data_IF_390031649869
#
_entry.id   IF_390031649869
#
_cell.length_a   1.000
_cell.length_b   1.000
_cell.length_c   1.000
_cell.angle_alpha   90.00
_cell.angle_beta   90.00
_cell.angle_gamma   90.00
#
_symmetry.space_group_name_H-M   'P 1'
#
loop_
_entity.id
_entity.type
_entity.pdbx_description
1 polymer ?
#
# COMPACT_ATOMS: atom_id res chain seq x y z
N UNK A 1 -13.76 -10.32 -4.02
CA UNK A 1 -12.13 -9.88 -4.12
C UNK A 1 -11.91 -9.94 -2.63
N UNK A 2 -10.48 -10.26 -2.10
CA UNK A 2 -10.17 -10.53 -0.89
C UNK A 2 -9.40 -9.37 -0.53
N UNK A 3 -9.14 -8.65 0.63
CA UNK A 3 -7.63 -8.05 1.37
C UNK A 3 -6.86 -9.12 2.00
N UNK A 4 -6.08 -9.19 1.13
CA UNK A 4 -5.26 -10.33 2.41
C UNK A 4 -4.00 -10.06 3.03
N UNK A 5 -3.54 -10.45 4.05
CA UNK A 5 -2.76 -10.08 5.43
C UNK A 5 -1.77 -10.94 5.29
N UNK A 6 -0.95 -10.62 5.57
CA UNK A 6 0.41 -11.21 5.62
C UNK A 6 1.44 -11.05 6.85
N UNK A 7 2.32 -12.07 7.20
CA UNK A 7 3.41 -11.57 7.94
C UNK A 7 4.40 -10.66 6.92
N UNK A 8 4.98 -10.02 7.26
CA UNK A 8 6.58 -9.83 6.12
C UNK A 8 7.51 -10.84 5.93
N UNK A 9 7.31 -11.45 7.45
CA UNK A 9 8.55 -12.89 7.06
C UNK A 9 7.91 -13.69 5.73
N UNK A 10 6.61 -14.05 5.53
CA UNK A 10 5.74 -15.06 4.70
C UNK A 10 5.83 -13.88 3.30
N UNK A 11 6.53 -13.12 3.07
CA UNK A 11 6.84 -12.45 1.91
C UNK A 11 7.95 -12.26 1.47
N UNK A 12 8.01 -12.93 0.07
CA UNK A 12 8.93 -11.80 -0.63
C UNK A 12 9.73 -11.20 -1.50
N UNK A 13 10.29 -9.93 -0.83
CA UNK A 13 10.58 -8.54 -1.39
C UNK A 13 11.41 -8.55 -2.52
N UNK A 14 11.37 -7.85 -3.80
CA UNK A 14 12.52 -7.88 -4.94
C UNK A 14 12.20 -6.47 -5.46
N UNK A 15 13.30 -6.45 -6.30
CA UNK A 15 13.20 -5.12 -7.32
C UNK A 15 12.82 -5.29 -8.46
N UNK A 16 11.98 -4.54 -9.49
CA UNK A 16 11.88 -5.22 -11.00
C UNK A 16 11.26 -3.38 -11.58
N UNK A 17 12.18 -3.71 -13.27
CA UNK A 17 11.28 -2.71 -14.07
C UNK A 17 10.03 -2.54 -14.48
N UNK A 18 9.60 -1.15 -14.55
CA UNK A 18 8.17 -1.26 -14.58
C UNK A 18 7.28 0.10 -14.56
N UNK A 19 6.95 0.85 -16.26
CA UNK A 19 6.68 1.52 -16.01
C UNK A 19 7.45 2.71 -16.17
N UNK A 20 8.56 2.74 -17.21
CA UNK A 20 9.82 3.45 -16.74
C UNK A 20 10.63 3.65 -16.06
N UNK A 21 10.74 2.62 -14.77
CA UNK A 21 10.99 3.25 -13.47
C UNK A 21 11.87 1.36 -12.90
N UNK A 22 12.83 1.79 -11.81
CA UNK A 22 12.61 0.50 -10.74
C UNK A 22 11.76 0.27 -9.78
N UNK A 23 10.98 -0.38 -9.59
CA UNK A 23 9.71 -0.56 -8.59
C UNK A 23 10.14 -1.05 -7.39
N UNK A 24 9.28 -1.81 -6.15
CA UNK A 24 9.58 -2.16 -5.08
C UNK A 24 8.34 -3.16 -5.32
N UNK A 25 8.36 -4.89 -5.33
CA UNK A 25 7.88 -5.54 -5.31
C UNK A 25 7.67 -6.40 -4.46
N UNK A 26 6.91 -7.16 -3.95
CA UNK A 26 6.18 -8.45 -2.92
C UNK A 26 5.85 -9.46 -3.79
N UNK A 27 6.21 -10.38 -3.30
CA UNK A 27 5.63 -11.99 -3.92
C UNK A 27 4.98 -12.84 -2.56
N UNK A 28 3.99 -13.30 -2.55
CA UNK A 28 2.99 -14.14 -1.59
C UNK A 28 2.27 -15.02 -2.45
N UNK A 29 2.44 -16.10 -1.64
CA UNK A 29 1.45 -17.35 -2.12
C UNK A 29 1.26 -17.56 -3.52
N UNK A 30 2.33 -17.24 -4.31
CA UNK A 30 2.53 -17.10 -6.26
C UNK A 30 1.83 -16.15 -6.56
N UNK A 31 1.24 -15.00 -5.70
CA UNK A 31 1.21 -13.52 -6.43
C UNK A 31 2.02 -12.56 -6.31
N UNK A 32 1.86 -11.33 -7.71
CA UNK A 32 2.96 -10.82 -7.12
C UNK A 32 2.05 -8.91 -6.94
N UNK A 33 2.70 -8.81 -6.17
CA UNK A 33 2.25 -6.89 -6.02
C UNK A 33 3.58 -5.83 -6.37
N UNK A 34 3.07 -4.88 -6.53
CA UNK A 34 3.50 -3.75 -6.51
C UNK A 34 3.78 -3.36 -4.54
N UNK A 35 4.79 -2.89 -4.62
CA UNK A 35 4.65 -1.95 -2.92
C UNK A 35 4.02 -0.37 -3.15
N UNK A 36 3.20 -0.44 -2.79
CA UNK A 36 2.47 0.97 -2.96
C UNK A 36 2.84 1.95 -2.18
N UNK A 37 2.59 1.38 -0.88
CA UNK A 37 3.16 2.50 0.41
C UNK A 37 3.15 1.66 1.59
N UNK A 38 3.88 2.41 2.25
CA UNK A 38 4.55 1.86 4.05
C UNK A 38 4.26 2.50 4.97
N UNK A 39 2.92 2.59 5.65
CA UNK A 39 2.79 2.97 6.58
C UNK A 39 3.11 2.46 8.56
N UNK A 40 4.01 3.64 9.02
CA UNK A 40 4.29 3.38 10.42
C UNK A 40 3.25 2.26 11.33
N UNK A 41 3.61 2.02 12.64
CA UNK A 41 2.88 0.83 13.65
C UNK A 41 1.42 1.37 13.69
N UNK A 42 1.72 2.80 14.00
CA UNK A 42 0.65 3.80 14.59
C UNK A 42 -0.26 3.96 13.71
N UNK A 43 -0.10 3.77 12.16
CA UNK A 43 -0.86 3.66 11.25
C UNK A 43 -1.78 2.86 11.03
N UNK A 44 -1.99 1.71 11.67
CA UNK A 44 -2.57 0.41 11.51
C UNK A 44 -3.78 0.81 10.23
N UNK A 45 -4.68 1.50 11.06
CA UNK A 45 -6.33 2.11 10.25
C UNK A 45 -6.48 2.59 9.46
N UNK A 46 -5.37 3.69 9.36
CA UNK A 46 -5.16 4.16 8.09
C UNK A 46 -4.58 3.13 6.45
N UNK A 47 -3.79 2.33 7.10
CA UNK A 47 -3.20 1.11 6.06
C UNK A 47 -4.52 0.19 5.44
N UNK A 48 -5.49 -0.21 6.23
CA UNK A 48 -6.43 -0.67 6.18
C UNK A 48 -7.66 -0.08 5.51
N UNK A 49 -7.80 0.87 6.20
CA UNK A 49 -8.86 1.91 5.53
C UNK A 49 -8.59 2.15 3.86
N UNK A 50 -7.16 2.54 3.52
CA UNK A 50 -7.25 2.58 2.47
C UNK A 50 -6.79 0.80 1.63
N UNK A 51 -6.51 0.48 1.88
CA UNK A 51 -6.28 -1.32 1.15
C UNK A 51 -8.37 -1.54 1.30
N UNK A 52 -9.15 -1.63 1.84
CA UNK A 52 -10.39 -2.01 1.73
C UNK A 52 -10.90 -0.89 0.76
N UNK A 53 -10.70 0.40 0.52
CA UNK A 53 -11.46 1.51 -0.70
C UNK A 53 -10.70 1.17 -2.25
N UNK A 54 -9.17 0.18 -1.96
CA UNK A 54 -9.22 -0.05 -2.93
C UNK A 54 -9.54 -1.55 -3.44
N UNK A 55 -9.65 -2.28 -2.72
CA UNK A 55 -10.60 -3.70 -2.84
C UNK A 55 -12.00 -2.99 -3.62
N UNK A 56 -12.57 -2.01 -2.48
CA UNK A 56 -13.86 -1.67 -2.85
C UNK A 56 -13.95 -1.29 -4.66
N UNK A 57 -13.21 -0.61 -4.76
CA UNK A 57 -12.61 -0.45 -6.81
C UNK A 57 -12.32 -1.71 -7.40
N UNK A 58 -12.27 -2.60 -6.92
CA UNK A 58 -12.16 -3.78 -7.58
C UNK A 58 -10.29 -4.35 -7.52
N UNK A 59 -9.46 -3.46 -7.09
CA UNK A 59 -7.99 -3.80 -7.15
C UNK A 59 -7.40 -4.86 -5.80
N UNK A 60 -7.41 -6.33 -5.78
CA UNK A 60 -6.86 -6.83 -5.19
C UNK A 60 -5.62 -6.11 -4.28
N UNK A 61 -5.38 -6.23 -3.06
CA UNK A 61 -4.27 -5.83 -2.42
C UNK A 61 -4.17 -6.59 -1.22
N UNK A 62 -3.06 -6.65 -1.22
CA UNK A 62 -1.79 -7.04 0.35
C UNK A 62 -1.73 -6.10 1.03
N UNK A 63 -1.81 -6.96 2.57
CA UNK A 63 -0.99 -5.36 3.62
C UNK A 63 -0.17 -6.74 4.36
N UNK A 64 1.10 -6.44 3.82
CA UNK A 64 2.19 -7.16 4.76
C UNK A 64 2.61 -6.47 6.16
N UNK A 65 2.39 -7.37 7.42
CA UNK A 65 2.48 -6.35 8.42
C UNK A 65 4.32 -6.98 8.90
N UNK A 66 4.65 -5.76 9.51
CA UNK A 66 5.98 -6.35 10.43
C UNK A 66 5.72 -5.57 12.03
N UNK A 67 6.80 -5.93 12.54
CA UNK A 67 6.76 -5.12 13.78
C UNK A 67 7.39 -3.88 14.07
N UNK A 68 7.38 -3.27 12.81
CA UNK A 68 8.08 -1.85 12.77
C UNK A 68 6.74 -1.31 11.65
N UNK A 69 6.23 -1.59 10.64
CA UNK A 69 5.73 -0.87 10.21
C UNK A 69 4.45 -2.01 9.11
N UNK A 70 3.40 -1.11 8.30
CA UNK A 70 2.34 -2.10 7.63
C UNK A 70 3.15 -1.50 6.01
N UNK A 71 2.84 -2.60 5.20
CA UNK A 71 3.27 -2.31 3.73
C UNK A 71 2.16 -3.05 3.26
N UNK A 72 1.61 -1.69 2.19
CA UNK A 72 0.49 -1.98 1.29
C UNK A 72 0.58 -2.22 -0.15
N UNK A 73 0.49 -3.58 -0.50
CA UNK A 73 0.93 -3.98 -1.77
C UNK A 73 -0.63 -4.15 -2.77
N UNK A 74 -0.16 -3.57 -3.86
CA UNK A 74 -1.39 -3.49 -4.94
C UNK A 74 -1.09 -4.83 -6.03
N UNK A 75 -1.83 -5.68 -5.79
CA UNK A 75 -1.72 -6.94 -7.22
C UNK A 75 -1.62 -6.65 -8.83
N UNK A 76 -0.27 -6.92 -9.40
CA UNK A 76 0.37 -6.25 -10.21
C UNK A 76 -0.76 -7.25 -11.59
N UNK A 77 -1.58 -7.85 -11.60
CA UNK A 77 -2.44 -9.16 -12.17
C UNK A 77 -3.87 -7.83 -12.97
N UNK A 78 -4.15 -7.05 -11.52
CA UNK A 78 -5.12 -5.93 -11.81
C UNK A 78 -4.60 -4.91 -12.62
N UNK A 79 -6.21 -4.30 -12.55
CA UNK A 79 -6.50 -3.36 -13.79
C UNK A 79 -6.12 -2.06 -13.72
N UNK A 80 -5.06 -2.06 -12.17
CA UNK A 80 -4.31 -0.95 -11.39
C UNK A 80 -3.78 0.39 -12.69
N UNK A 81 -3.59 -0.11 -13.67
CA UNK A 81 -3.03 0.48 -14.62
C UNK A 81 -3.82 1.21 -15.56
N UNK A 82 -4.98 0.98 -15.05
CA UNK A 82 -6.22 2.08 -16.26
C UNK A 82 -6.58 2.96 -15.06
N UNK A 83 -6.60 3.32 -13.99
CA UNK A 83 -6.52 4.26 -12.97
C UNK A 83 -6.24 5.02 -13.55
N UNK A 84 -6.49 6.36 -13.49
CA UNK A 84 -5.76 7.80 -13.95
C UNK A 84 -4.59 7.37 -12.66
N UNK A 85 -3.88 8.73 -13.46
CA UNK A 85 -2.71 9.25 -12.85
C UNK A 85 -3.26 10.33 -11.82
N UNK A 86 -4.47 10.75 -12.18
CA UNK A 86 -5.26 11.94 -11.15
C UNK A 86 -5.70 10.91 -10.26
N UNK A 87 -6.25 9.71 -10.66
CA UNK A 87 -6.92 8.88 -9.13
C UNK A 87 -5.71 8.29 -7.91
N UNK A 88 -4.96 8.50 -8.73
CA UNK A 88 -3.03 7.39 -8.00
C UNK A 88 -3.32 8.39 -7.30
N UNK A 89 -2.92 9.67 -7.96
CA UNK A 89 -1.92 10.53 -7.16
C UNK A 89 -3.17 11.23 -5.79
N UNK A 90 -4.87 11.55 -6.10
CA UNK A 90 -5.61 11.42 -4.91
C UNK A 90 -5.78 10.37 -3.79
N UNK A 91 -5.65 8.97 -4.18
CA UNK A 91 -4.78 8.39 -3.00
C UNK A 91 -3.68 8.69 -2.18
N UNK A 92 -2.70 9.33 -2.37
CA UNK A 92 -1.22 9.24 -2.45
C UNK A 92 -1.43 10.60 -1.56
N UNK A 93 -2.11 11.39 -2.21
CA UNK A 93 -2.05 12.87 -1.72
C UNK A 93 -3.46 12.79 0.00
N UNK A 94 -4.09 12.22 0.03
CA UNK A 94 -5.26 11.76 1.09
C UNK A 94 -4.13 11.23 2.24
N UNK A 95 -2.97 10.27 1.91
CA UNK A 95 -2.35 9.64 2.87
C UNK A 95 -1.37 11.05 3.08
N UNK A 96 -0.65 11.45 2.63
CA UNK A 96 0.03 12.77 3.07
C UNK A 96 -0.71 13.84 3.64
N UNK A 97 -1.78 14.27 3.38
CA UNK A 97 -2.37 15.61 4.15
C UNK A 97 -2.53 14.81 5.72
N UNK A 98 -3.41 13.58 5.86
CA UNK A 98 -3.54 12.73 7.08
C UNK A 98 -1.58 12.51 8.07
N UNK A 99 -0.50 12.44 7.05
CA UNK A 99 0.63 12.34 7.62
C UNK A 99 1.61 13.55 8.25
N UNK A 100 0.74 15.11 7.68
CA UNK A 100 1.08 16.01 7.60
C UNK A 100 0.47 16.82 9.17
N UNK A 101 -0.99 16.29 9.47
CA UNK A 101 -2.03 17.04 10.38
C UNK A 101 -1.82 16.19 11.32
N UNK A 102 -1.59 14.79 11.79
CA UNK A 102 -1.13 14.26 12.88
C UNK A 102 0.21 14.48 12.90
N UNK A 103 1.24 15.04 12.49
CA UNK A 103 2.56 15.60 12.81
C UNK A 103 2.56 17.16 13.49
N UNK A 104 1.56 17.89 12.94
CA UNK A 104 1.28 18.90 13.39
C UNK A 104 0.78 18.71 15.32
N UNK A 105 -0.27 17.48 15.32
CA UNK A 105 -1.28 17.69 16.99
C UNK A 105 0.03 16.95 17.83
N UNK A 106 0.96 16.40 17.59
CA UNK A 106 2.52 15.99 18.41
C UNK A 106 3.13 16.92 18.41
N UNK A 107 3.73 17.54 18.06
CA UNK A 107 4.71 18.60 18.56
C UNK A 107 3.97 19.66 19.30
N UNK A 108 2.74 19.72 19.47
CA UNK A 108 1.91 21.10 20.10
C UNK A 108 1.37 20.54 21.82
N UNK A 109 2.09 19.11 22.01
CA UNK A 109 1.39 18.28 23.44
C UNK A 109 3.10 18.20 24.29
#
# INVERSE_FOLDING_TARGET
>A
MKLLLANKTDCRFFKFWFDGRVCSGISYQGEMFLQFHGFSLHRREQAYDLGSRLLEQGIPVLIACSKKQYILGINLRSEWWKIGEEEKQRFLSEIQELETTFGKLLETS
#
